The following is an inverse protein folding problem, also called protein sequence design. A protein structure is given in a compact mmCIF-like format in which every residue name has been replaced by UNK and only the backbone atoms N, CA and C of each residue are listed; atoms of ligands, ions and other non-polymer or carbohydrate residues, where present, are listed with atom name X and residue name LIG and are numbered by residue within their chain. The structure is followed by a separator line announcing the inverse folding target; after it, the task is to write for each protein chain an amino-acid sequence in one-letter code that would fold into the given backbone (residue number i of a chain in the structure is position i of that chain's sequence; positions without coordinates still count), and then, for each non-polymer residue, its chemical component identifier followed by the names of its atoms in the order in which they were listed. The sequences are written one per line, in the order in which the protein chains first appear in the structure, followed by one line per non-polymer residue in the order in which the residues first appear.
data_IF_510754643597
#
_entry.id   IF_510754643597
#
_cell.length_a   1.000
_cell.length_b   1.000
_cell.length_c   1.000
_cell.angle_alpha   90.00
_cell.angle_beta   90.00
_cell.angle_gamma   90.00
#
_symmetry.space_group_name_H-M   'P 1'
#
loop_
_entity.id
_entity.type
_entity.pdbx_description
1 polymer ?
#
# COMPACT_ATOMS: atom_id res chain seq x y z
N UNK A 1 -11.44 -2.43 -13.03
CA UNK A 1 -11.01 -3.94 -13.33
C UNK A 1 -10.46 -4.60 -11.56
N UNK A 2 -10.41 -5.49 -10.83
CA UNK A 2 -9.72 -5.65 -10.02
C UNK A 2 -8.66 -7.00 -10.19
N UNK A 3 -7.30 -6.66 -9.54
CA UNK A 3 -6.67 -8.19 -9.82
C UNK A 3 -6.99 -9.59 -9.01
N UNK A 4 -8.00 -9.39 -8.36
CA UNK A 4 -8.79 -10.62 -7.46
C UNK A 4 -10.27 -10.96 -8.44
N UNK A 5 -10.38 -10.03 -9.62
CA UNK A 5 -11.63 -10.80 -10.37
C UNK A 5 -11.33 -11.31 -11.17
N UNK A 6 -12.61 -12.73 -12.03
CA UNK A 6 -12.57 -13.65 -12.75
C UNK A 6 -12.03 -13.30 -13.90
N UNK A 7 -12.22 -11.49 -14.22
CA UNK A 7 -12.75 -11.20 -15.82
C UNK A 7 -10.79 -10.83 -15.77
N UNK A 8 -10.24 -10.44 -14.85
CA UNK A 8 -8.28 -10.02 -14.74
C UNK A 8 -7.82 -11.27 -14.94
N UNK A 9 -8.03 -12.53 -14.19
CA UNK A 9 -7.13 -13.62 -13.87
C UNK A 9 -7.38 -14.27 -15.28
N UNK A 10 -8.86 -14.93 -15.28
CA UNK A 10 -8.96 -16.04 -16.90
C UNK A 10 -8.99 -15.46 -18.03
N UNK A 11 -9.40 -13.74 -18.24
CA UNK A 11 -9.87 -12.75 -19.55
C UNK A 11 -8.13 -12.06 -19.86
N UNK A 12 -8.39 -11.30 -19.23
CA UNK A 12 -7.61 -9.92 -19.13
C UNK A 12 -6.00 -10.16 -19.07
N UNK A 13 -5.80 -10.61 -17.97
CA UNK A 13 -3.67 -11.19 -17.76
C UNK A 13 -3.74 -12.44 -18.81
N UNK A 14 -4.30 -13.40 -19.07
CA UNK A 14 -3.96 -14.22 -20.04
C UNK A 14 -3.86 -13.55 -21.91
N UNK A 15 -4.74 -12.67 -21.55
CA UNK A 15 -4.28 -12.13 -23.62
C UNK A 15 -3.52 -11.30 -22.80
N UNK A 16 -3.28 -10.47 -22.31
CA UNK A 16 -1.73 -9.24 -22.49
C UNK A 16 -0.86 -10.08 -22.01
N UNK A 17 -0.79 -11.22 -21.67
CA UNK A 17 0.63 -12.21 -21.51
C UNK A 17 0.85 -12.41 -22.94
N UNK A 18 0.12 -13.25 -23.70
CA UNK A 18 0.23 -13.51 -24.95
C UNK A 18 0.48 -12.41 -25.98
N UNK A 19 -0.17 -11.48 -26.47
CA UNK A 19 0.10 -10.30 -26.32
C UNK A 19 1.83 -9.91 -26.32
N UNK A 20 1.59 -9.38 -25.16
CA UNK A 20 3.27 -9.30 -24.94
C UNK A 20 4.39 -10.01 -25.28
N UNK A 21 3.94 -11.63 -25.69
CA UNK A 21 5.39 -12.65 -25.56
C UNK A 21 5.41 -12.94 -27.58
N UNK A 22 4.61 -11.97 -28.31
CA UNK A 22 4.39 -12.56 -29.35
C UNK A 22 4.97 -11.05 -30.19
N UNK A 23 4.29 -9.93 -29.42
CA UNK A 23 5.19 -8.74 -30.40
C UNK A 23 6.38 -8.98 -30.23
N UNK A 24 7.01 -8.02 -31.19
CA UNK A 24 8.65 -7.57 -31.84
C UNK A 24 8.84 -7.00 -30.13
N UNK A 25 10.19 -6.44 -30.00
CA UNK A 25 10.83 -5.81 -28.75
C UNK A 25 10.07 -4.52 -28.08
N UNK A 26 10.34 -4.01 -29.76
CA UNK A 26 10.21 -2.75 -30.13
C UNK A 26 8.68 -2.07 -29.45
N UNK A 27 7.64 -3.52 -29.77
CA UNK A 27 5.97 -3.25 -29.79
C UNK A 27 5.69 -3.06 -28.22
N UNK A 28 6.62 -3.84 -27.20
CA UNK A 28 6.32 -4.63 -26.16
C UNK A 28 6.02 -3.25 -25.03
N UNK A 29 6.20 -1.93 -25.12
CA UNK A 29 5.87 -0.80 -24.06
C UNK A 29 4.37 -0.27 -24.85
N UNK A 30 4.08 -0.35 -26.17
CA UNK A 30 3.13 0.16 -26.48
C UNK A 30 1.40 -0.85 -26.33
N UNK A 31 2.24 -2.55 -26.02
CA UNK A 31 1.05 -3.13 -25.59
C UNK A 31 0.66 -2.98 -24.20
N UNK A 32 1.95 -2.64 -22.94
CA UNK A 32 1.50 -2.82 -21.69
C UNK A 32 0.90 -1.21 -21.65
N UNK A 33 1.11 0.07 -22.59
CA UNK A 33 0.58 1.01 -22.47
C UNK A 33 -0.80 0.97 -22.91
N UNK A 34 -1.22 0.17 -24.10
CA UNK A 34 -2.33 0.23 -24.25
C UNK A 34 -3.39 -0.79 -23.64
N UNK A 35 -2.92 -2.11 -22.32
CA UNK A 35 -3.64 -2.82 -21.34
C UNK A 35 -3.52 -1.99 -20.25
N UNK A 36 -2.93 -1.12 -19.95
CA UNK A 36 -3.31 -0.39 -18.61
C UNK A 36 -3.96 0.72 -19.19
N UNK A 37 -4.43 0.98 -20.24
CA UNK A 37 -5.10 1.99 -20.14
C UNK A 37 -6.66 1.49 -20.37
N UNK A 38 -6.57 0.30 -21.00
CA UNK A 38 -7.85 -0.63 -21.09
C UNK A 38 -8.33 -0.87 -19.60
N UNK A 39 -7.09 -1.64 -18.77
CA UNK A 39 -7.29 -1.99 -17.91
C UNK A 39 -7.99 -0.61 -16.43
N UNK A 40 -7.65 0.52 -16.95
CA UNK A 40 -8.05 1.43 -15.71
C UNK A 40 -9.13 2.50 -16.47
N UNK A 41 -9.56 2.10 -17.74
CA UNK A 41 -11.07 2.70 -18.39
C UNK A 41 -11.75 1.98 -17.90
N UNK A 42 -11.27 0.51 -17.72
CA UNK A 42 -12.87 -0.42 -17.24
C UNK A 42 -13.16 0.26 -15.55
N UNK A 43 -12.53 0.55 -15.20
CA UNK A 43 -12.91 0.95 -13.46
C UNK A 43 -13.27 2.51 -13.56
N UNK A 44 -12.45 3.24 -14.76
CA UNK A 44 -12.59 5.07 -14.70
C UNK A 44 -12.17 5.41 -15.47
N UNK A 45 -13.55 5.38 -16.48
CA UNK A 45 -13.82 6.13 -18.01
C UNK A 45 -13.45 7.46 -18.16
N UNK A 46 -14.11 8.03 -17.39
CA UNK A 46 -13.71 9.40 -17.29
C UNK A 46 -12.09 10.51 -16.72
N UNK A 47 -12.09 9.80 -15.65
CA UNK A 47 -10.66 9.80 -14.75
C UNK A 47 -9.46 9.37 -15.69
N UNK A 48 -9.58 8.25 -16.64
CA UNK A 48 -8.74 8.31 -17.79
C UNK A 48 -8.14 9.23 -18.62
N UNK A 49 -8.75 9.92 -18.80
CA UNK A 49 -8.44 11.31 -19.40
C UNK A 49 -8.07 12.34 -18.86
N UNK A 50 -8.52 12.55 -17.66
CA UNK A 50 -7.66 13.20 -16.21
C UNK A 50 -5.86 12.35 -16.36
N UNK A 51 -6.12 10.91 -16.22
CA UNK A 51 -4.41 11.07 -15.81
C UNK A 51 -3.39 10.55 -17.40
N UNK A 52 -4.20 10.68 -18.29
CA UNK A 52 -3.62 10.82 -19.40
C UNK A 52 -3.35 12.33 -19.85
N UNK A 53 -3.83 13.33 -19.35
CA UNK A 53 -3.61 14.95 -19.50
C UNK A 53 -2.18 15.34 -18.29
N UNK A 54 -2.67 14.72 -17.33
CA UNK A 54 -1.26 14.76 -15.93
C UNK A 54 -0.21 14.54 -16.82
N UNK A 55 -0.16 13.15 -17.31
CA UNK A 55 1.38 12.44 -17.81
C UNK A 55 1.64 13.40 -18.88
N UNK A 56 0.91 13.94 -20.15
CA UNK A 56 1.17 14.72 -21.13
C UNK A 56 0.95 16.39 -20.23
N UNK A 57 1.06 17.03 -19.60
CA UNK A 57 1.62 17.67 -18.44
C UNK A 57 2.94 17.59 -17.97
N UNK A 58 3.05 16.35 -17.81
CA UNK A 58 4.63 16.07 -16.61
C UNK A 58 5.36 15.98 -17.58
N UNK A 59 4.97 15.01 -19.16
CA UNK A 59 6.24 15.04 -20.23
C UNK A 59 6.70 16.31 -20.85
N UNK A 60 5.88 17.07 -21.44
CA UNK A 60 5.71 18.61 -21.67
C UNK A 60 6.71 19.33 -20.89
N UNK A 61 6.26 19.40 -19.52
CA UNK A 61 6.80 20.31 -18.40
C UNK A 61 8.31 19.94 -18.03
N UNK A 62 8.47 18.21 -17.70
CA UNK A 62 10.04 18.01 -17.51
C UNK A 62 11.13 18.19 -18.72
N UNK A 63 10.72 18.57 -19.77
CA UNK A 63 11.51 18.25 -21.05
C UNK A 63 11.72 20.00 -20.95
N UNK A 64 11.19 20.78 -20.96
CA UNK A 64 10.75 22.29 -20.66
C UNK A 64 11.87 22.39 -19.32
N UNK A 65 11.15 21.57 -18.04
CA UNK A 65 12.27 22.18 -17.23
C UNK A 65 14.05 21.70 -17.08
N UNK A 66 14.30 20.86 -17.75
CA UNK A 66 15.51 20.34 -17.88
C UNK A 66 16.19 21.13 -18.92
N UNK A 67 15.83 21.88 -19.85
CA UNK A 67 16.26 22.61 -20.68
C UNK A 67 16.49 24.05 -19.85
N UNK A 68 15.71 24.77 -19.33
CA UNK A 68 15.69 25.35 -18.61
C UNK A 68 15.98 26.02 -16.72
N UNK A 69 15.96 24.50 -16.05
CA UNK A 69 16.32 24.15 -14.99
C UNK A 69 15.78 25.60 -13.67
N UNK A 70 14.67 26.35 -14.01
CA UNK A 70 14.25 27.36 -13.21
C UNK A 70 13.51 26.78 -11.96
N UNK A 71 13.31 27.11 -10.60
CA UNK A 71 12.60 26.68 -10.00
C UNK A 71 11.48 27.20 -9.84
N UNK A 72 10.61 28.01 -10.35
CA UNK A 72 9.15 28.06 -10.77
C UNK A 72 8.66 27.38 -11.48
N UNK A 73 9.40 27.03 -12.50
CA UNK A 73 8.74 25.67 -13.51
C UNK A 73 8.74 24.53 -12.60
N UNK A 74 9.38 24.28 -11.91
CA UNK A 74 9.44 22.96 -11.00
C UNK A 74 7.75 23.30 -9.98
N UNK A 75 7.92 24.60 -9.40
CA UNK A 75 6.66 24.86 -8.76
C UNK A 75 5.53 24.64 -9.47
N UNK A 76 5.46 25.49 -10.28
CA UNK A 76 4.32 25.56 -11.03
C UNK A 76 3.67 24.13 -11.53
N UNK A 77 4.52 22.96 -12.23
CA UNK A 77 4.53 21.55 -12.15
C UNK A 77 4.12 21.13 -10.82
N UNK A 78 4.76 21.03 -10.09
CA UNK A 78 4.26 20.63 -8.60
C UNK A 78 2.69 21.14 -8.11
N UNK A 79 2.47 22.35 -7.89
CA UNK A 79 1.38 23.17 -7.71
C UNK A 79 0.29 22.61 -8.43
N UNK A 80 0.01 22.22 -10.22
CA UNK A 80 -0.71 21.13 -10.80
C UNK A 80 -1.30 20.21 -10.55
N UNK A 81 -0.07 19.42 -10.31
CA UNK A 81 -0.27 17.61 -10.01
C UNK A 81 -0.57 17.69 -8.47
N UNK A 82 -0.10 18.62 -7.35
CA UNK A 82 -0.84 18.38 -6.23
C UNK A 82 -2.18 19.24 -5.74
N UNK A 83 -2.11 20.51 -6.88
CA UNK A 83 -3.80 20.95 -6.92
C UNK A 83 -4.80 19.73 -7.56
N UNK A 84 -4.43 19.46 -8.47
CA UNK A 84 -5.99 18.14 -9.05
C UNK A 84 -5.90 17.03 -7.85
N UNK A 85 -4.75 16.59 -7.35
CA UNK A 85 -4.92 15.51 -6.12
C UNK A 85 -5.90 16.28 -4.88
N UNK A 86 -5.20 17.27 -4.89
CA UNK A 86 -6.09 18.37 -3.65
C UNK A 86 -7.95 18.32 -3.89
N UNK A 87 -7.58 18.80 -5.42
CA UNK A 87 -9.33 19.46 -5.81
C UNK A 87 -10.20 18.05 -5.44
N UNK A 88 -9.89 16.24 -6.21
CA UNK A 88 -10.65 15.26 -6.14
C UNK A 88 -10.41 14.88 -4.38
N UNK A 89 -9.54 15.12 -3.86
CA UNK A 89 -9.24 14.47 -2.62
C UNK A 89 -9.80 14.97 -1.32
N UNK A 90 -9.85 16.44 -1.47
CA UNK A 90 -9.82 16.92 -0.19
C UNK A 90 -10.77 18.19 -0.28
N UNK A 91 -11.19 18.38 -1.57
CA UNK A 91 -12.25 19.66 -1.59
C UNK A 91 -13.63 19.25 -0.70
N UNK A 92 -14.48 18.55 -0.85
CA UNK A 92 -15.47 18.04 0.18
C UNK A 92 -14.73 18.00 1.65
N UNK A 93 -14.02 17.30 2.03
CA UNK A 93 -13.34 17.89 3.52
C UNK A 93 -12.98 19.21 3.99
N UNK A 94 -12.77 20.33 3.22
CA UNK A 94 -12.52 20.96 2.97
C UNK A 94 -13.56 22.08 2.98
N UNK A 95 -14.40 21.97 2.52
CA UNK A 95 -15.52 22.54 2.29
C UNK A 95 -16.06 22.22 3.69
N UNK A 96 -16.71 20.93 3.79
CA UNK A 96 -17.30 20.59 5.46
C UNK A 96 -16.40 21.45 6.43
N UNK A 97 -15.65 21.19 6.75
CA UNK A 97 -14.56 22.21 7.69
C UNK A 97 -15.33 23.20 8.14
N UNK A 98 -14.91 24.30 6.68
CA UNK A 98 -14.92 25.54 6.86
C UNK A 98 -16.99 25.71 7.09
N UNK A 99 -17.46 24.90 6.54
CA UNK A 99 -19.31 25.13 6.98
C UNK A 99 -19.05 25.05 8.63
N UNK A 100 -19.09 24.19 8.70
CA UNK A 100 -18.91 23.95 10.38
C UNK A 100 -17.93 25.05 11.47
N UNK A 101 -17.09 25.64 10.82
CA UNK A 101 -16.39 26.46 11.69
C UNK A 101 -17.21 28.07 11.46
N UNK A 102 -17.47 28.13 10.38
CA UNK A 102 -17.88 29.31 10.04
C UNK A 102 -19.55 29.45 9.82
N UNK A 103 -20.13 28.59 10.20
CA UNK A 103 -22.03 28.46 10.24
C UNK A 103 -22.30 28.50 8.52
N UNK A 104 -21.17 28.51 7.33
CA UNK A 104 -21.59 28.50 6.47
C UNK A 104 -22.17 27.36 5.36
N UNK A 105 -23.12 27.72 4.42
CA UNK A 105 -23.56 26.49 3.44
C UNK A 105 -23.43 26.36 2.09
N UNK A 106 -21.66 26.17 1.95
CA UNK A 106 -21.02 26.07 0.86
C UNK A 106 -21.45 24.60 0.46
N UNK A 107 -21.86 24.37 -1.00
CA UNK A 107 -22.54 23.06 -1.29
C UNK A 107 -21.21 22.47 -1.14
N UNK A 108 -21.31 20.89 -1.73
CA UNK A 108 -20.57 20.18 -1.50
C UNK A 108 -20.26 19.66 -3.47
N UNK A 109 -18.74 19.63 -3.48
CA UNK A 109 -18.55 19.48 -5.01
C UNK A 109 -19.07 18.05 -5.40
N UNK A 110 -19.44 17.12 -4.29
CA UNK A 110 -19.24 15.67 -4.35
C UNK A 110 -18.07 14.49 -5.59
N UNK A 111 -17.26 15.06 -6.67
CA UNK A 111 -16.34 14.77 -7.21
C UNK A 111 -15.80 13.47 -6.46
N UNK A 112 -16.35 12.23 -7.07
CA UNK A 112 -15.27 10.69 -7.31
C UNK A 112 -14.23 10.87 -7.47
N UNK A 113 -13.55 10.63 -5.89
CA UNK A 113 -11.96 9.87 -6.43
C UNK A 113 -11.58 9.56 -7.30
N UNK A 114 -10.65 9.44 -8.07
CA UNK A 114 -10.24 9.09 -9.02
C UNK A 114 -9.24 7.40 -8.42
N UNK A 115 -9.65 6.37 -8.91
CA UNK A 115 -8.65 5.36 -8.63
C UNK A 115 -7.09 5.35 -8.59
N UNK A 116 -6.40 5.35 -7.69
CA UNK A 116 -4.81 5.89 -7.95
C UNK A 116 -4.21 7.18 -8.33
N UNK A 117 -5.29 8.09 -8.15
CA UNK A 117 -4.86 9.42 -7.96
C UNK A 117 -3.75 9.54 -7.02
N UNK A 118 -3.48 9.23 -5.92
CA UNK A 118 -2.33 9.35 -4.69
C UNK A 118 -1.29 8.85 -4.79
N UNK A 119 -0.79 7.48 -6.17
CA UNK A 119 -0.09 7.12 -6.52
C UNK A 119 0.70 7.79 -7.92
N UNK A 120 -0.13 7.69 -8.58
CA UNK A 120 0.48 8.35 -10.08
C UNK A 120 0.74 9.59 -9.94
N UNK A 121 0.45 10.31 -9.11
CA UNK A 121 0.90 12.12 -8.62
C UNK A 121 1.96 11.81 -7.42
N UNK A 122 2.50 10.90 -7.01
CA UNK A 122 3.95 10.80 -6.22
C UNK A 122 4.57 9.90 -7.31
N UNK A 123 4.40 9.48 -8.35
CA UNK A 123 5.35 9.03 -9.31
C UNK A 123 5.65 10.34 -10.26
N UNK A 124 4.58 10.83 -11.01
CA UNK A 124 4.94 12.45 -11.27
C UNK A 124 5.61 13.01 -10.79
N UNK A 125 5.29 13.29 -9.11
CA UNK A 125 5.98 14.34 -8.70
C UNK A 125 7.92 13.99 -8.52
N UNK A 126 8.18 12.52 -8.18
CA UNK A 126 8.87 12.19 -7.79
C UNK A 126 10.68 12.71 -9.25
N UNK A 127 9.40 11.99 -10.66
CA UNK A 127 9.75 11.95 -11.93
C UNK A 127 10.70 13.50 -12.10
N UNK A 128 9.57 14.19 -12.33
CA UNK A 128 9.60 16.34 -12.33
C UNK A 128 10.79 16.45 -11.34
N UNK A 129 10.72 15.92 -9.92
CA UNK A 129 11.68 16.61 -8.84
C UNK A 129 13.35 15.91 -9.37
N UNK A 130 12.99 14.24 -10.12
CA UNK A 130 14.41 13.81 -10.57
C UNK A 130 14.87 14.48 -11.40
N UNK A 131 14.24 15.07 -12.58
CA UNK A 131 14.31 15.67 -13.82
C UNK A 131 15.21 16.69 -12.99
N UNK A 132 14.50 17.74 -12.38
CA UNK A 132 15.43 18.86 -11.75
C UNK A 132 16.71 18.93 -11.32
N UNK A 133 16.70 17.94 -10.66
CA UNK A 133 17.54 17.47 -9.74
C UNK A 133 18.96 17.06 -10.36
N UNK A 134 18.56 16.25 -12.00
CA UNK A 134 19.56 16.20 -13.03
C UNK A 134 19.75 14.69 -12.62
N UNK A 135 18.95 14.20 -11.41
CA UNK A 135 19.05 12.78 -11.64
C UNK A 135 18.93 11.44 -12.67
N UNK A 136 17.84 12.20 -13.08
CA UNK A 136 17.18 11.34 -14.61
C UNK A 136 17.25 12.81 -15.77
N UNK A 137 17.55 12.00 -16.98
CA UNK A 137 16.90 12.86 -18.13
C UNK A 137 15.31 12.96 -18.07
N UNK A 138 15.06 13.98 -18.80
CA UNK A 138 13.81 14.17 -18.93
C UNK A 138 13.14 13.46 -20.58
N UNK A 139 12.59 12.16 -20.08
CA UNK A 139 12.14 11.41 -21.18
C UNK A 139 11.55 12.07 -22.64
N UNK A 140 12.22 11.26 -23.63
CA UNK A 140 11.77 11.71 -24.84
C UNK A 140 10.70 11.67 -25.66
N UNK A 141 10.12 9.97 -25.47
CA UNK A 141 8.80 9.47 -25.97
C UNK A 141 8.01 9.40 -24.88
N UNK A 142 6.91 9.95 -25.47
CA UNK A 142 5.56 9.91 -24.28
C UNK A 142 5.43 8.83 -24.26
N UNK A 143 5.41 7.72 -24.81
CA UNK A 143 4.51 6.49 -25.11
C UNK A 143 5.50 5.71 -23.64
N UNK A 144 6.67 6.26 -23.60
CA UNK A 144 7.45 5.16 -22.33
C UNK A 144 7.31 5.93 -21.02
N UNK A 145 7.10 7.49 -20.81
CA UNK A 145 6.83 7.75 -20.16
C UNK A 145 4.41 7.38 -19.80
N UNK A 146 4.51 7.38 -19.93
CA UNK A 146 2.96 7.24 -20.08
C UNK A 146 2.86 5.63 -19.86
N UNK A 147 3.79 5.22 -20.75
CA UNK A 147 3.71 3.43 -19.59
C UNK A 147 4.07 3.41 -18.31
N UNK A 148 5.49 4.28 -17.96
CA UNK A 148 5.82 4.24 -16.57
C UNK A 148 4.38 4.21 -15.79
N UNK A 149 3.91 5.65 -15.95
CA UNK A 149 2.82 6.06 -15.17
C UNK A 149 1.25 5.19 -15.17
N UNK A 150 1.20 4.90 -16.40
CA UNK A 150 -0.35 4.04 -16.31
C UNK A 150 0.05 2.33 -15.83
N UNK A 151 1.26 2.00 -15.51
CA UNK A 151 1.89 0.32 -15.87
C UNK A 151 0.49 -0.19 -14.94
N UNK A 152 -0.65 -1.08 -15.24
CA UNK A 152 -1.20 -1.55 -14.66
C UNK A 152 -1.08 -2.35 -13.23
N UNK A 153 0.59 -2.57 -12.91
CA UNK A 153 0.65 -3.94 -11.85
C UNK A 153 0.80 -2.58 -10.52
N UNK A 154 1.23 -1.80 -11.05
CA UNK A 154 1.99 -0.74 -10.04
C UNK A 154 0.47 0.44 -9.68
N UNK A 155 -0.16 0.49 -10.62
CA UNK A 155 -0.74 2.15 -10.61
C UNK A 155 -1.51 2.11 -9.57
N UNK A 156 -2.16 1.62 -8.84
CA UNK A 156 -3.48 1.79 -8.12
C UNK A 156 -3.08 1.39 -6.34
N UNK A 157 -2.38 0.61 -6.49
CA UNK A 157 -1.39 0.52 -5.05
C UNK A 157 -0.64 -0.50 -4.88
N UNK A 158 0.06 -0.46 -5.71
CA UNK A 158 1.58 -1.30 -6.36
C UNK A 158 2.51 -0.49 -5.30
N UNK A 159 3.71 -0.88 -5.14
CA UNK A 159 5.06 0.15 -4.42
C UNK A 159 5.46 1.41 -5.46
N UNK A 160 5.11 2.29 -4.23
CA UNK A 160 5.50 3.48 -5.31
C UNK A 160 7.06 3.32 -6.39
N UNK A 161 6.57 3.28 -7.77
CA UNK A 161 7.98 2.91 -8.01
C UNK A 161 8.76 4.06 -8.80
N UNK A 162 9.75 4.26 -8.44
CA UNK A 162 10.26 5.41 -8.87
C UNK A 162 10.72 5.61 -10.45
N UNK A 163 10.88 6.42 -11.39
CA UNK A 163 10.74 6.60 -12.95
C UNK A 163 12.28 6.05 -12.84
N UNK A 164 13.56 6.47 -12.07
CA UNK A 164 15.21 5.94 -11.60
C UNK A 164 15.20 5.38 -11.86
N UNK A 165 14.50 3.92 -11.27
CA UNK A 165 14.14 2.62 -10.66
C UNK A 165 13.95 1.54 -12.04
N UNK A 166 12.88 1.51 -12.98
CA UNK A 166 12.92 1.30 -14.00
C UNK A 166 12.84 2.19 -15.34
N UNK A 167 13.80 2.88 -15.04
CA UNK A 167 14.10 3.99 -16.81
C UNK A 167 14.61 3.11 -17.87
N UNK A 168 16.04 1.73 -17.34
CA UNK A 168 16.45 1.41 -18.21
C UNK A 168 15.97 0.14 -18.61
N UNK A 169 15.00 -0.50 -17.83
CA UNK A 169 13.68 -1.64 -17.91
C UNK A 169 13.20 -1.41 -18.82
N UNK A 170 12.71 0.14 -19.21
CA UNK A 170 11.47 0.70 -20.04
C UNK A 170 12.12 0.40 -21.60
N UNK A 171 13.98 0.74 -21.85
CA UNK A 171 14.19 0.20 -23.20
C UNK A 171 14.94 -0.88 -23.39
N UNK A 172 15.52 -1.69 -22.57
CA UNK A 172 16.47 -2.80 -22.29
C UNK A 172 15.97 -3.94 -21.46
N UNK A 173 14.98 -4.75 -20.68
CA UNK A 173 14.46 -5.42 -19.94
C UNK A 173 14.22 -6.78 -20.89
N UNK A 174 14.66 -8.14 -20.20
CA UNK A 174 14.84 -9.18 -20.21
C UNK A 174 13.64 -10.12 -19.36
N UNK A 175 12.58 -10.86 -20.35
CA UNK A 175 11.89 -11.52 -20.26
C UNK A 175 12.53 -13.11 -19.93
N UNK A 176 12.96 -13.66 -19.12
CA UNK A 176 13.12 -14.80 -19.43
C UNK A 176 12.01 -15.90 -18.43
N UNK A 177 12.38 -16.96 -18.70
CA UNK A 177 11.55 -18.52 -18.26
C UNK A 177 11.71 -18.09 -17.01
N UNK A 178 12.62 -17.87 -15.94
CA UNK A 178 12.79 -18.16 -14.97
C UNK A 178 12.58 -16.53 -13.95
N UNK A 179 12.19 -14.93 -14.49
CA UNK A 179 11.64 -14.58 -14.01
C UNK A 179 9.53 -14.14 -14.21
N UNK A 180 9.26 -14.62 -14.83
CA UNK A 180 8.41 -15.42 -15.71
C UNK A 180 8.12 -16.41 -14.54
N UNK A 181 8.41 -17.68 -13.98
CA UNK A 181 7.93 -18.18 -13.57
C UNK A 181 8.08 -17.70 -11.74
N UNK A 182 8.87 -16.78 -11.66
CA UNK A 182 8.74 -16.25 -9.84
C UNK A 182 8.01 -15.35 -10.27
N UNK A 183 7.73 -14.87 -11.55
CA UNK A 183 6.30 -13.85 -11.01
C UNK A 183 4.67 -14.16 -10.76
N UNK A 184 4.76 -15.55 -11.87
CA UNK A 184 3.62 -16.49 -11.17
C UNK A 184 3.59 -17.14 -9.69
N UNK A 185 4.64 -17.10 -9.70
CA UNK A 185 4.44 -17.79 -8.08
C UNK A 185 4.44 -16.37 -7.03
N UNK A 186 4.85 -15.23 -7.17
CA UNK A 186 4.57 -14.21 -6.15
C UNK A 186 3.21 -13.71 -6.55
N UNK A 187 2.61 -13.97 -7.51
CA UNK A 187 1.35 -13.45 -7.99
C UNK A 187 0.22 -14.62 -7.04
N UNK A 188 0.56 -15.41 -7.62
CA UNK A 188 -0.36 -16.44 -6.90
C UNK A 188 -0.73 -16.36 -5.30
N UNK A 189 1.07 -16.35 -4.29
CA UNK A 189 0.76 -16.20 -3.24
C UNK A 189 0.29 -15.12 -2.77
N UNK A 190 0.53 -13.92 -3.54
CA UNK A 190 -0.24 -12.48 -3.24
C UNK A 190 -1.41 -12.80 -3.39
N UNK A 191 -2.25 -13.24 -4.77
CA UNK A 191 -3.56 -13.92 -4.64
C UNK A 191 -4.12 -14.66 -3.20
N UNK A 192 -3.35 -15.98 -3.02
CA UNK A 192 -3.80 -16.70 -1.56
C UNK A 192 -4.17 -15.13 -0.33
N UNK A 193 -3.06 -14.95 -0.29
CA UNK A 193 -3.33 -13.80 1.25
C UNK A 193 -3.97 -13.20 1.13
N UNK A 194 -4.61 -12.32 -0.09
CA UNK A 194 -5.75 -11.68 -0.06
C UNK A 194 -7.01 -12.41 -0.08
N UNK A 195 -7.14 -13.52 -0.56
CA UNK A 195 -8.76 -13.97 -0.60
C UNK A 195 -8.68 -15.04 0.69
N UNK A 196 -7.14 -15.75 0.92
CA UNK A 196 -7.59 -17.11 2.14
C UNK A 196 -7.33 -16.31 3.79
N UNK A 197 -6.75 -15.01 3.21
CA UNK A 197 -6.17 -14.75 4.68
C UNK A 197 -6.94 -13.01 5.15
N UNK A 198 -6.69 -12.43 4.26
CA UNK A 198 -7.09 -10.89 4.38
C UNK A 198 -8.70 -10.57 4.29
N UNK A 199 -9.31 -11.26 3.39
CA UNK A 199 -10.53 -10.80 3.38
C UNK A 199 -11.63 -12.15 4.52
N UNK A 200 -11.11 -12.94 5.08
CA UNK A 200 -11.94 -13.78 5.70
C UNK A 200 -11.39 -13.03 7.09
N UNK A 201 -10.26 -12.44 7.11
CA UNK A 201 -9.96 -11.77 8.96
C UNK A 201 -10.61 -10.20 8.37
N UNK A 202 -11.30 -9.95 7.24
CA UNK A 202 -11.99 -8.40 6.91
C UNK A 202 -13.26 -8.81 7.59
N UNK A 203 -13.90 -10.01 6.70
CA UNK A 203 -15.36 -10.96 7.18
C UNK A 203 -15.60 -10.83 9.08
N UNK A 204 -14.56 -11.05 9.85
CA UNK A 204 -14.38 -10.41 11.43
C UNK A 204 -14.64 -9.28 12.11
N UNK A 205 -14.06 -8.29 11.15
CA UNK A 205 -14.06 -6.95 11.18
C UNK A 205 -15.25 -6.72 11.02
N UNK A 206 -16.13 -6.85 10.15
CA UNK A 206 -17.21 -6.48 9.27
C UNK A 206 -18.50 -7.17 10.57
N UNK A 207 -17.85 -8.53 11.06
CA UNK A 207 -19.02 -8.61 12.14
C UNK A 207 -19.21 -8.10 13.71
N UNK A 208 -17.46 -7.79 13.82
CA UNK A 208 -17.40 -6.65 15.07
C UNK A 208 -17.97 -5.41 15.05
N UNK A 209 -17.70 -4.72 13.49
CA UNK A 209 -18.70 -3.52 13.49
C UNK A 209 -20.24 -3.48 13.06
N UNK A 210 -20.68 -4.63 13.11
CA UNK A 210 -22.45 -4.94 12.72
C UNK A 210 -23.14 -5.09 13.81
N UNK A 211 -22.48 -5.96 15.15
CA UNK A 211 -22.98 -6.37 16.32
C UNK A 211 -22.79 -5.73 17.04
N UNK A 212 -24.34 -5.86 18.03
CA UNK A 212 -24.64 -5.24 19.02
C UNK A 212 -24.07 -5.38 20.94
N UNK A 213 -23.45 -6.72 20.22
CA UNK A 213 -23.01 -7.79 21.60
C UNK A 213 -21.71 -7.75 21.42
N UNK A 214 -20.88 -6.85 22.23
CA UNK A 214 -19.30 -6.84 22.02
C UNK A 214 -18.82 -7.41 23.51
N UNK A 215 -17.88 -7.59 23.70
CA UNK A 215 -17.39 -8.30 25.02
C UNK A 215 -15.74 -7.36 24.95
N UNK A 216 -15.04 -7.51 26.33
CA UNK A 216 -13.83 -7.17 25.97
C UNK A 216 -12.73 -7.72 25.17
N UNK A 217 -13.11 -9.28 25.52
CA UNK A 217 -12.55 -10.29 24.33
C UNK A 217 -12.27 -9.84 22.59
N UNK A 218 -13.57 -9.21 22.00
CA UNK A 218 -14.16 -9.11 21.31
C UNK A 218 -13.42 -7.82 20.48
N UNK A 219 -13.25 -7.31 21.59
CA UNK A 219 -12.54 -5.52 20.77
C UNK A 219 -11.02 -6.13 20.89
N UNK A 220 -10.13 -7.14 21.64
CA UNK A 220 -9.03 -7.22 21.00
C UNK A 220 -8.96 -7.89 19.63
N UNK A 221 -9.86 -9.15 19.96
CA UNK A 221 -9.90 -9.72 18.47
C UNK A 221 -9.92 -9.38 17.29
N UNK A 222 -10.86 -7.92 17.52
CA UNK A 222 -11.20 -7.29 16.47
C UNK A 222 -10.34 -6.29 16.12
N UNK A 223 -9.05 -5.92 17.38
CA UNK A 223 -7.80 -5.01 17.05
C UNK A 223 -6.40 -5.99 16.15
N UNK A 224 -6.63 -7.00 16.49
CA UNK A 224 -5.77 -7.96 16.04
C UNK A 224 -6.08 -8.51 14.59
N UNK A 225 -7.11 -8.71 14.77
CA UNK A 225 -7.98 -9.34 13.20
C UNK A 225 -7.58 -7.79 11.85
N UNK A 226 -8.09 -7.00 12.52
CA UNK A 226 -8.26 -5.96 11.54
C UNK A 226 -6.15 -5.20 11.34
N UNK A 227 -5.13 -5.47 12.56
CA UNK A 227 -3.96 -5.07 12.30
C UNK A 227 -3.36 -6.50 11.52
N UNK A 228 -4.08 -7.76 11.22
CA UNK A 228 -3.57 -8.70 10.21
C UNK A 228 -4.12 -8.59 8.88
N UNK A 229 -5.38 -8.15 9.18
CA UNK A 229 -6.01 -7.66 7.61
C UNK A 229 -5.30 -6.70 6.66
N UNK A 230 -5.26 -5.69 7.46
CA UNK A 230 -4.21 -4.35 6.77
C UNK A 230 -2.99 -4.71 6.14
N UNK A 231 -2.37 -5.38 7.16
CA UNK A 231 -1.29 -6.64 6.37
C UNK A 231 -1.08 -7.31 5.58
N UNK A 232 -1.68 -8.27 5.34
CA UNK A 232 -2.17 -9.38 4.14
C UNK A 232 -2.71 -8.74 2.98
N UNK A 233 -3.26 -7.53 3.22
CA UNK A 233 -4.87 -7.21 2.00
C UNK A 233 -3.37 -6.22 1.29
N UNK A 234 -2.49 -5.58 2.00
CA UNK A 234 -2.13 -4.50 1.25
C UNK A 234 -0.07 -5.30 1.15
N UNK A 235 0.13 -6.18 1.56
CA UNK A 235 1.52 -7.12 1.40
C UNK A 235 0.91 -7.60 0.15
N UNK A 236 -0.08 -8.26 0.07
CA UNK A 236 -1.09 -9.20 -1.17
C UNK A 236 -0.92 -8.45 -2.46
N UNK A 237 -1.34 -7.09 -2.53
CA UNK A 237 -1.13 -6.36 -3.33
C UNK A 237 0.03 -5.97 -4.03
N UNK A 238 1.19 -5.75 -3.42
CA UNK A 238 2.27 -5.74 -3.38
C UNK A 238 3.16 -7.28 -3.49
N UNK A 239 2.60 -7.95 -3.69
CA UNK A 239 3.19 -9.30 -4.30
C UNK A 239 2.78 -9.49 -5.32
N UNK A 240 1.44 -9.30 -5.54
CA UNK A 240 0.64 -9.58 -7.17
C UNK A 240 1.37 -8.55 -7.87
N UNK A 241 1.60 -7.16 -7.84
CA UNK A 241 2.00 -6.22 -8.36
C UNK A 241 3.83 -6.19 -8.86
N UNK A 242 4.85 -6.81 -7.65
CA UNK A 242 5.66 -7.29 -8.21
C UNK A 242 6.10 -8.33 -9.31
N UNK A 243 5.05 -9.86 -8.53
CA UNK A 243 4.75 -11.05 -9.56
C UNK A 243 4.90 -10.40 -11.08
N UNK A 244 3.63 -9.57 -11.20
CA UNK A 244 3.10 -9.28 -12.76
C UNK A 244 4.29 -8.02 -13.13
N UNK A 245 5.36 -7.46 -12.57
CA UNK A 245 6.23 -6.82 -12.94
C UNK A 245 7.29 -7.57 -13.09
N UNK A 246 7.60 -8.77 -12.55
CA UNK A 246 8.96 -9.65 -13.06
C UNK A 246 8.08 -10.63 -14.09
N UNK A 247 6.54 -11.42 -14.43
CA UNK A 247 6.68 -11.93 -15.50
C UNK A 247 6.68 -10.78 -16.70
N UNK A 248 6.56 -9.47 -16.99
CA UNK A 248 6.95 -8.79 -17.67
C UNK A 248 8.12 -8.01 -17.82
N UNK A 249 9.08 -8.47 -17.04
CA UNK A 249 10.69 -7.69 -17.24
C UNK A 249 10.59 -6.83 -16.42
N UNK A 250 9.85 -6.09 -15.31
CA UNK A 250 10.28 -5.29 -14.52
C UNK A 250 10.67 -5.65 -12.88
N UNK A 251 11.61 -5.19 -12.32
CA UNK A 251 11.96 -5.28 -10.90
C UNK A 251 11.59 -4.32 -10.02
N UNK A 252 10.32 -4.22 -9.31
CA UNK A 252 9.86 -3.25 -8.29
C UNK A 252 10.50 -3.71 -7.05
N UNK A 253 10.55 -2.44 -6.32
CA UNK A 253 11.00 -2.62 -5.10
C UNK A 253 10.20 -3.74 -4.20
N UNK A 254 10.77 -4.39 -2.43
CA UNK A 254 9.83 -4.91 -2.09
C UNK A 254 9.37 -3.57 -1.00
N UNK A 255 8.25 -3.84 -0.83
CA UNK A 255 7.24 -2.93 0.00
C UNK A 255 6.66 -3.62 1.66
N UNK A 256 7.15 -4.65 2.22
CA UNK A 256 6.88 -4.98 3.06
C UNK A 256 8.02 -5.95 3.53
N UNK A 257 8.65 -6.16 4.90
CA UNK A 257 9.21 -6.76 5.43
C UNK A 257 9.00 -7.61 6.94
N UNK A 258 8.17 -8.52 7.38
CA UNK A 258 7.30 -9.03 8.49
C UNK A 258 7.66 -7.84 9.17
N UNK A 259 6.58 -6.20 9.02
CA UNK A 259 7.18 -5.43 10.03
C UNK A 259 6.30 -6.17 11.76
N UNK A 260 5.57 -6.63 11.77
CA UNK A 260 5.22 -7.13 13.15
C UNK A 260 6.28 -8.08 14.37
N UNK A 261 7.28 -8.21 13.28
CA UNK A 261 8.48 -8.16 14.32
C UNK A 261 9.54 -7.96 15.11
N UNK A 262 9.49 -6.10 14.51
CA UNK A 262 9.92 -5.19 14.88
C UNK A 262 9.66 -5.13 16.12
N UNK A 263 10.63 -4.23 16.49
CA UNK A 263 11.61 -3.86 18.24
C UNK A 263 11.20 -2.41 18.63
N UNK A 264 11.16 -1.44 17.24
CA UNK A 264 10.81 -0.21 17.50
C UNK A 264 10.16 0.20 16.57
N UNK A 265 9.13 1.80 16.66
CA UNK A 265 8.32 2.12 15.59
C UNK A 265 9.09 2.75 14.60
N UNK A 266 10.39 2.82 14.66
CA UNK A 266 11.21 3.25 13.62
C UNK A 266 11.68 1.80 13.02
N UNK A 267 12.03 0.88 13.48
CA UNK A 267 12.22 -0.65 12.65
C UNK A 267 10.91 -0.74 12.11
N UNK A 268 9.87 -0.75 12.41
CA UNK A 268 8.07 -0.90 12.09
C UNK A 268 8.34 -0.22 10.50
N UNK A 269 8.33 0.97 10.36
CA UNK A 269 8.14 1.99 9.37
C UNK A 269 9.41 1.48 8.75
N UNK A 270 10.39 1.08 9.09
CA UNK A 270 11.37 0.13 7.67
C UNK A 270 10.89 -0.93 6.93
N UNK A 271 10.29 -1.84 7.55
CA UNK A 271 9.86 -2.61 7.11
C UNK A 271 8.57 -2.55 6.49
N UNK A 272 7.15 -1.94 6.73
CA UNK A 272 6.21 -1.39 6.60
C UNK A 272 6.16 -0.12 5.26
N UNK A 273 5.46 -0.63 4.23
CA UNK A 273 5.05 0.24 2.98
C UNK A 273 6.25 1.24 2.91
N UNK A 274 7.66 0.34 2.32
CA UNK A 274 8.70 0.58 2.64
C UNK A 274 8.97 2.37 0.94
N UNK A 275 8.02 1.51 -0.11
CA UNK A 275 8.32 2.92 -0.64
C UNK A 275 7.50 3.91 -0.65
N UNK A 276 6.90 4.17 0.28
CA UNK A 276 6.30 5.32 0.84
C UNK A 276 7.09 5.88 1.68
N UNK A 277 7.70 5.30 2.97
CA UNK A 277 8.14 5.88 3.97
C UNK A 277 9.99 5.83 2.73
N UNK A 278 10.53 5.64 2.01
CA UNK A 278 11.34 6.15 1.29
C UNK A 278 11.36 7.14 0.30
N UNK A 279 9.94 7.55 -0.51
CA UNK A 279 9.29 8.37 -0.89
C UNK A 279 9.27 9.59 -0.15
N UNK A 280 8.58 9.88 0.73
CA UNK A 280 8.80 10.86 1.99
C UNK A 280 9.92 11.36 2.38
N UNK A 281 10.80 10.34 2.67
CA UNK A 281 11.79 10.74 3.20
C UNK A 281 13.11 11.43 1.92
N UNK A 282 12.95 10.95 0.81
CA UNK A 282 13.59 11.69 -0.49
C UNK A 282 13.25 12.74 -0.84
N UNK A 283 11.80 12.74 -1.01
CA UNK A 283 11.41 13.98 -1.31
C UNK A 283 10.82 15.21 -0.40
N UNK A 284 10.63 14.65 0.94
CA UNK A 284 10.03 15.77 1.63
C UNK A 284 11.06 15.75 3.09
N UNK A 285 11.38 14.76 3.63
CA UNK A 285 12.32 14.44 4.94
C UNK A 285 13.74 15.25 4.48
N UNK A 286 14.54 15.18 3.60
CA UNK A 286 15.62 15.31 3.30
C UNK A 286 15.77 16.61 2.48
N UNK A 287 15.00 17.11 1.56
CA UNK A 287 14.60 18.75 1.47
C UNK A 287 14.86 19.93 2.45
N UNK A 288 14.20 19.43 3.52
CA UNK A 288 13.73 20.20 4.77
C UNK A 288 14.84 20.41 5.76
N UNK A 289 16.00 19.85 5.18
CA UNK A 289 17.15 19.17 5.83
C UNK A 289 17.17 17.77 7.03
N UNK A 290 16.95 17.38 6.47
CA UNK A 290 17.09 16.26 7.68
C UNK A 290 17.02 16.15 9.40
N UNK A 291 17.98 15.43 9.43
CA UNK A 291 18.86 15.80 11.13
C UNK A 291 19.74 15.85 11.13
N UNK A 292 20.41 16.85 9.92
CA UNK A 292 21.96 17.21 10.80
C UNK A 292 22.12 18.58 10.46
N UNK A 293 20.73 19.57 10.96
CA UNK A 293 20.37 20.98 11.22
C UNK A 293 19.91 21.05 13.18
N UNK A 294 20.13 19.73 13.83
CA UNK A 294 19.84 19.86 15.46
C UNK A 294 18.52 19.59 15.30
N UNK A 295 18.78 19.27 16.44
CA UNK A 295 17.13 18.37 17.14
C UNK A 295 15.41 19.40 16.99
N UNK A 296 15.63 20.51 16.86
CA UNK A 296 14.58 21.52 16.39
C UNK A 296 13.94 21.36 15.20
N UNK A 297 14.97 21.41 14.48
CA UNK A 297 14.83 21.36 13.18
C UNK A 297 14.22 19.47 13.04
N UNK A 298 14.92 18.16 13.04
CA UNK A 298 14.89 17.04 13.32
C UNK A 298 13.16 17.18 14.01
N UNK A 299 12.54 17.34 15.32
CA UNK A 299 11.35 17.27 15.24
C UNK A 299 10.40 17.90 14.31
N UNK A 300 10.53 18.94 13.52
CA UNK A 300 10.08 19.68 12.68
C UNK A 300 10.04 19.01 11.57
N UNK A 301 10.84 18.20 11.19
CA UNK A 301 10.79 17.51 10.00
C UNK A 301 10.04 16.21 9.92
N UNK A 302 9.94 15.67 11.19
CA UNK A 302 9.56 14.53 11.65
C UNK A 302 7.68 15.07 11.70
N UNK A 303 7.54 15.99 11.95
CA UNK A 303 6.17 16.29 12.52
C UNK A 303 5.51 16.88 11.07
N UNK A 304 6.02 17.72 10.20
CA UNK A 304 5.31 17.58 8.72
C UNK A 304 5.51 16.29 8.17
N UNK A 305 6.26 15.86 8.27
CA UNK A 305 6.08 13.90 7.23
C UNK A 305 5.32 13.30 8.04
N UNK A 306 4.73 13.39 9.24
CA UNK A 306 3.81 12.38 9.90
C UNK A 306 2.74 13.15 9.51
N UNK A 307 2.77 14.26 9.61
CA UNK A 307 1.06 15.10 9.57
C UNK A 307 0.73 15.09 7.74
N UNK A 308 1.67 15.23 7.01
CA UNK A 308 1.66 14.84 5.27
C UNK A 308 1.44 13.48 5.19
N UNK A 309 1.90 12.59 6.18
CA UNK A 309 1.36 10.74 5.54
C UNK A 309 -0.08 10.46 6.04
N UNK A 310 -0.44 11.01 7.10
CA UNK A 310 -1.46 11.00 7.55
C UNK A 310 -2.29 11.79 6.57
N UNK A 311 -2.66 13.19 6.16
CA UNK A 311 -3.22 13.74 5.34
C UNK A 311 -3.58 12.76 3.89
N UNK A 312 -2.31 11.89 3.57
CA UNK A 312 -1.69 11.77 1.88
C UNK A 312 -2.96 10.36 2.37
N UNK A 313 -3.55 9.47 3.49
CA UNK A 313 -3.99 8.40 3.35
C UNK A 313 -5.70 8.73 3.26
N UNK A 314 -5.91 9.90 3.89
CA UNK A 314 -7.41 9.88 3.57
C UNK A 314 -7.87 11.82 4.08
N UNK A 315 -9.00 11.64 3.32
CA UNK A 315 -9.55 13.22 4.16
C UNK A 315 -10.52 13.23 4.90
N UNK A 316 -9.86 12.88 6.07
CA UNK A 316 -10.49 12.08 7.29
C UNK A 316 -9.18 12.76 8.75
N UNK A 317 -9.93 13.68 10.12
CA UNK A 317 -9.37 14.04 10.84
C UNK A 317 -9.18 12.69 11.70
N UNK A 318 -9.35 10.98 11.54
CA UNK A 318 -8.96 9.92 12.08
C UNK A 318 -7.32 9.63 11.57
N UNK A 319 -7.13 10.20 10.20
CA UNK A 319 -6.09 9.84 9.94
C UNK A 319 -4.97 10.72 10.20
N UNK A 320 -5.54 12.07 9.66
CA UNK A 320 -4.51 12.97 10.46
C UNK A 320 -4.07 12.81 12.15
N UNK A 321 -4.74 12.49 13.14
CA UNK A 321 -4.60 12.14 14.26
C UNK A 321 -4.05 10.90 14.54
N UNK A 322 -3.85 9.47 12.90
CA UNK A 322 -3.07 8.53 13.20
C UNK A 322 -1.53 9.13 12.33
N UNK A 323 -1.72 9.97 12.13
CA UNK A 323 0.13 10.39 11.40
C UNK A 323 0.65 11.24 12.42
N UNK A 324 -0.06 12.29 13.14
CA UNK A 324 0.36 12.90 14.33
C UNK A 324 0.65 11.87 15.45
N UNK A 325 0.37 11.11 16.06
CA UNK A 325 0.85 9.46 16.71
C UNK A 325 1.98 9.20 16.57
N UNK A 326 2.05 8.91 15.29
CA UNK A 326 3.36 8.00 14.89
C UNK A 326 4.60 9.58 14.51
N UNK A 327 4.19 10.68 14.57
CA UNK A 327 4.78 11.56 14.62
C UNK A 327 5.55 11.53 15.88
N UNK A 328 4.59 11.89 16.84
CA UNK A 328 5.28 11.89 18.43
C UNK A 328 5.71 10.62 18.52
N UNK A 329 5.24 9.60 18.71
CA UNK A 329 5.95 8.29 19.23
C UNK A 329 7.20 8.26 18.72
N UNK A 330 7.48 8.30 17.12
CA UNK A 330 9.49 8.62 16.58
C UNK A 330 9.81 9.54 17.58
N UNK A 331 9.56 10.78 17.56
CA UNK A 331 10.26 12.07 18.49
C UNK A 331 10.59 11.36 19.39
N UNK A 332 10.02 10.78 20.40
CA UNK A 332 9.81 10.63 21.41
C UNK A 332 10.89 9.08 21.73
N UNK A 333 10.75 8.31 20.53
CA UNK A 333 11.73 6.93 20.58
C UNK A 333 12.95 7.85 20.45
N UNK A 334 13.20 8.87 19.48
CA UNK A 334 14.32 9.18 18.61
C UNK A 334 15.48 9.93 19.50
N UNK A 335 14.32 10.81 20.71
CA UNK A 335 15.12 11.20 21.63
C UNK A 335 15.50 11.07 23.36
N UNK A 336 14.02 9.55 23.60
CA UNK A 336 14.57 9.42 24.71
C UNK A 336 14.39 7.85 24.79
N UNK A 337 13.76 7.17 24.02
CA UNK A 337 13.28 6.06 24.24
C UNK A 337 14.14 4.84 23.82
N UNK A 338 14.36 5.23 22.62
CA UNK A 338 15.75 4.39 21.83
C UNK A 338 16.77 3.46 22.85
N UNK A 339 17.20 4.22 23.99
CA UNK A 339 18.36 3.84 24.95
C UNK A 339 17.93 3.35 25.46
N UNK A 340 16.54 2.82 25.84
CA UNK A 340 15.83 1.95 27.04
C UNK A 340 15.32 1.20 26.62
N UNK A 341 14.79 1.11 25.49
CA UNK A 341 13.97 -0.11 23.94
C UNK A 341 15.45 -1.09 23.86
N UNK A 342 16.47 -0.29 23.75
CA UNK A 342 17.83 -1.44 23.59
C UNK A 342 18.23 -2.54 24.81
N UNK A 343 17.90 -2.04 26.14
CA UNK A 343 18.08 -2.37 27.28
C UNK A 343 16.63 -3.61 27.63
N UNK A 344 16.00 -3.23 26.99
CA UNK A 344 14.84 -3.89 27.39
C UNK A 344 14.73 -5.55 26.41
N UNK A 345 14.21 -6.93 27.16
CA UNK A 345 14.23 -8.20 26.35
C UNK A 345 13.80 -7.54 25.19
N UNK A 346 13.81 -8.78 24.10
CA UNK A 346 12.94 -8.46 22.84
C UNK A 346 11.95 -8.87 22.38
N UNK A 347 11.18 -9.80 23.87
CA UNK A 347 9.80 -9.79 23.56
C UNK A 347 9.05 -8.25 24.30
N UNK A 348 9.71 -7.07 25.29
CA UNK A 348 8.46 -6.56 25.68
C UNK A 348 9.09 -5.19 24.39
N UNK A 349 10.08 -5.34 23.85
CA UNK A 349 10.35 -4.71 22.72
C UNK A 349 8.92 -4.28 21.36
N UNK A 350 9.04 -5.87 21.43
CA UNK A 350 8.06 -6.32 20.50
C UNK A 350 6.47 -6.00 21.22
N UNK A 351 6.25 -6.15 21.94
CA UNK A 351 4.75 -5.79 22.79
C UNK A 351 4.85 -4.44 22.67
N UNK A 352 5.37 -3.29 22.78
CA UNK A 352 5.11 -2.40 22.74
C UNK A 352 5.01 -1.79 21.40
N UNK A 353 5.67 -2.35 20.33
CA UNK A 353 5.42 -2.20 18.76
C UNK A 353 3.56 -2.69 18.28
N UNK A 354 3.44 -3.92 18.85
CA UNK A 354 2.38 -4.95 18.48
C UNK A 354 1.08 -3.90 18.83
N UNK A 355 1.08 -3.53 20.54
CA UNK A 355 0.17 -2.88 20.94
C UNK A 355 -0.04 -1.09 20.57
N UNK A 356 1.30 -0.61 20.18
CA UNK A 356 1.40 0.74 19.67
C UNK A 356 0.56 0.93 18.27
N UNK A 357 0.99 -0.25 17.71
CA UNK A 357 0.18 -0.35 15.97
C UNK A 357 -1.31 -0.95 16.08
N UNK A 358 -1.66 -1.88 17.20
CA UNK A 358 -3.16 -1.83 17.42
C UNK A 358 -3.57 -1.29 17.57
N UNK A 359 -3.20 -0.17 18.61
CA UNK A 359 -3.94 1.42 18.65
C UNK A 359 -4.64 2.42 17.50
N UNK A 360 -3.07 2.07 16.74
CA UNK A 360 -3.05 3.26 15.68
C UNK A 360 -3.89 2.83 14.58
N UNK A 361 -3.83 1.43 14.20
CA UNK A 361 -4.77 0.85 13.38
C UNK A 361 -6.59 0.73 13.86
N UNK A 362 -6.69 0.73 15.50
CA UNK A 362 -8.29 1.32 15.22
C UNK A 362 -8.34 2.26 15.01
N UNK A 363 -7.47 3.61 15.51
CA UNK A 363 -7.48 5.03 14.96
C UNK A 363 -7.87 5.26 13.74
N UNK A 364 -6.82 4.39 12.46
CA UNK A 364 -7.20 4.52 11.37
C UNK A 364 -8.44 3.73 10.56
N UNK A 365 -8.87 2.73 11.17
CA UNK A 365 -10.05 2.19 10.66
C UNK A 365 -11.52 3.07 10.99
N UNK A 366 -11.35 3.69 12.22
CA UNK A 366 -12.49 4.37 12.40
C UNK A 366 -12.99 5.28 11.08
N UNK A 367 -14.71 5.10 11.32
CA UNK A 367 -15.12 6.60 10.85
C UNK A 367 -15.00 8.47 11.43
N UNK A 368 -14.96 8.31 12.49
CA UNK A 368 -15.16 9.03 13.45
C UNK A 368 -13.99 9.22 14.67
N UNK A 369 -13.45 10.24 15.56
CA UNK A 369 -12.56 10.28 16.68
C UNK A 369 -13.45 9.25 17.74
N UNK A 370 -14.78 9.58 17.83
CA UNK A 370 -15.84 9.24 18.94
C UNK A 370 -15.62 7.65 18.59
N UNK A 371 -15.96 7.23 17.44
CA UNK A 371 -15.97 5.62 17.09
C UNK A 371 -14.39 5.02 17.57
N UNK A 372 -13.31 5.72 16.90
CA UNK A 372 -12.07 5.47 17.23
C UNK A 372 -11.72 5.39 18.60
N UNK A 373 -11.79 6.27 19.82
CA UNK A 373 -12.16 6.31 21.17
C UNK A 373 -12.91 5.25 21.95
N UNK A 374 -14.25 4.99 21.63
CA UNK A 374 -15.26 4.37 21.81
C UNK A 374 -14.25 2.95 21.41
N UNK A 375 -13.60 2.44 20.59
CA UNK A 375 -13.40 1.14 20.14
C UNK A 375 -11.93 0.99 20.89
N UNK A 376 -11.62 1.95 21.38
CA UNK A 376 -9.66 1.77 22.22
C UNK A 376 -10.16 1.64 23.78
N UNK A 377 -11.22 2.49 24.55
CA UNK A 377 -11.90 1.87 25.73
C UNK A 377 -12.62 0.95 26.03
N UNK A 378 -13.19 0.11 24.71
CA UNK A 378 -13.80 -1.24 25.21
C UNK A 378 -12.81 -2.24 25.10
N UNK A 379 -11.49 -2.36 24.73
CA UNK A 379 -10.23 -3.16 25.21
C UNK A 379 -10.29 -3.04 26.66
N UNK A 380 -10.45 -1.98 27.28
CA UNK A 380 -10.24 -2.31 28.87
C UNK A 380 -11.25 -2.03 29.85
N UNK A 381 -13.36 -2.33 29.16
CA UNK A 381 -13.91 -2.33 29.40
C UNK A 381 -14.79 -1.49 30.63
N UNK A 382 -14.21 -0.57 29.60
CA UNK A 382 -14.62 1.16 30.49
C UNK A 382 -15.90 1.54 29.76
N UNK A 383 -16.83 0.43 28.58
CA UNK A 383 -18.01 1.17 28.18
C UNK A 383 -19.16 0.09 28.99
N UNK A 384 -18.45 -0.62 29.74
CA UNK A 384 -19.21 -1.45 30.98
C UNK A 384 -19.83 -3.64 29.86
N UNK A 385 -18.56 -3.76 29.09
CA UNK A 385 -18.85 -4.98 28.69
C UNK A 385 -18.33 -5.81 29.37
N UNK A 386 -18.91 -6.93 29.35
CA UNK A 386 -18.46 -7.99 29.74
C UNK A 386 -17.38 -8.50 29.51
N UNK A 387 -16.32 -9.58 30.51
CA UNK A 387 -15.23 -10.00 30.01
C UNK A 387 -15.16 -10.73 28.49
N UNK A 388 -15.88 -11.96 28.48
CA UNK A 388 -16.64 -12.79 27.41
C UNK A 388 -18.07 -12.82 27.29
N UNK A 389 -18.50 -13.31 26.46
CA UNK A 389 -20.10 -13.70 25.56
C UNK A 389 -19.85 -14.70 24.93
N UNK A 390 -21.16 -15.49 24.76
CA UNK A 390 -20.95 -16.30 23.63
C UNK A 390 -20.86 -16.53 22.36
N UNK A 391 -21.64 -15.29 22.00
CA UNK A 391 -21.09 -14.38 20.79
C UNK A 391 -19.21 -14.56 20.54
N UNK A 392 -18.84 -13.99 21.14
CA UNK A 392 -17.26 -13.69 20.89
C UNK A 392 -16.73 -15.11 21.01
N UNK A 393 -17.03 -16.57 21.73
CA UNK A 393 -16.50 -17.98 21.95
C UNK A 393 -17.11 -18.33 20.50
N UNK A 394 -18.14 -17.99 19.88
CA UNK A 394 -18.63 -18.13 18.61
C UNK A 394 -17.57 -17.79 17.62
N UNK A 395 -17.47 -16.52 17.37
CA UNK A 395 -16.68 -16.33 16.67
C UNK A 395 -14.69 -16.43 16.84
N UNK A 396 -14.43 -16.53 17.70
CA UNK A 396 -12.97 -17.12 17.58
C UNK A 396 -13.01 -18.44 17.54
N UNK A 397 -13.75 -19.23 17.72
CA UNK A 397 -14.05 -20.58 17.34
C UNK A 397 -13.83 -20.41 15.79
N UNK A 398 -14.84 -20.09 15.07
CA UNK A 398 -15.00 -19.89 13.39
C UNK A 398 -13.97 -19.49 12.73
N UNK A 399 -13.06 -18.32 13.34
CA UNK A 399 -11.91 -17.94 12.49
C UNK A 399 -10.57 -17.96 13.38
N UNK A 400 -10.51 -18.83 14.00
CA UNK A 400 -9.37 -19.35 14.79
C UNK A 400 -8.36 -19.83 13.85
N UNK A 401 -8.57 -20.40 12.94
CA UNK A 401 -7.62 -21.18 12.13
C UNK A 401 -6.94 -20.11 10.98
N UNK A 402 -7.31 -19.25 10.46
CA UNK A 402 -7.38 -18.02 9.83
C UNK A 402 -6.67 -17.08 10.40
N UNK A 403 -7.26 -16.80 12.00
CA UNK A 403 -6.17 -16.05 13.10
C UNK A 403 -4.40 -16.66 13.40
N UNK A 404 -4.36 -17.88 13.29
CA UNK A 404 -3.58 -18.79 13.59
C UNK A 404 -2.37 -18.78 12.10
N UNK A 405 -2.80 -18.95 11.35
CA UNK A 405 -2.49 -19.10 9.77
C UNK A 405 -1.56 -17.70 9.58
N UNK A 406 -2.69 -16.64 10.08
CA UNK A 406 -2.24 -14.91 9.45
C UNK A 406 -1.30 -15.04 10.65
N UNK A 407 -1.39 -15.16 11.95
CA UNK A 407 -0.07 -15.22 12.48
C UNK A 407 1.42 -14.98 12.00
N UNK A 408 1.44 -16.46 11.97
CA UNK A 408 2.82 -17.30 11.65
C UNK A 408 3.16 -16.98 10.25
N UNK A 409 2.04 -16.66 9.72
CA UNK A 409 2.44 -16.01 8.08
C UNK A 409 3.04 -14.75 8.29
N UNK A 410 2.77 -13.84 9.32
CA UNK A 410 3.28 -12.53 9.59
C UNK A 410 4.49 -12.16 9.94
N UNK A 411 5.32 -13.70 10.17
CA UNK A 411 6.69 -14.08 10.38
C UNK A 411 7.30 -14.47 9.08
N UNK A 412 8.83 -14.13 9.38
CA UNK A 412 9.57 -14.96 8.83
C UNK A 412 9.86 -16.72 8.73
N UNK A 413 8.93 -17.10 9.82
CA UNK A 413 9.27 -18.23 10.33
C UNK A 413 9.04 -19.65 9.05
N UNK A 414 7.85 -19.47 8.59
CA UNK A 414 7.91 -20.46 6.81
C UNK A 414 8.93 -20.28 6.33
N UNK A 415 9.37 -19.21 6.18
CA UNK A 415 10.65 -18.71 4.83
C UNK A 415 11.89 -18.97 5.27
N UNK A 416 11.95 -18.71 6.80
CA UNK A 416 13.33 -19.77 6.98
C UNK A 416 13.46 -21.04 7.19
N UNK A 417 12.19 -21.73 7.68
CA UNK A 417 12.02 -22.98 7.23
C UNK A 417 12.51 -23.85 6.15
N UNK A 418 11.56 -22.90 4.85
CA UNK A 418 11.29 -23.21 4.00
C UNK A 418 13.01 -23.51 3.24
N UNK A 419 13.93 -22.07 3.69
CA UNK A 419 15.41 -21.92 3.39
C UNK A 419 16.29 -22.61 3.49
N UNK A 420 15.78 -23.13 4.80
CA UNK A 420 17.10 -24.28 5.43
C UNK A 420 16.81 -25.74 4.99
N UNK A 421 15.31 -26.12 4.74
CA UNK A 421 15.11 -27.33 3.97
C UNK A 421 15.83 -27.57 2.96
N UNK A 422 15.55 -26.12 1.95
CA UNK A 422 16.36 -26.38 0.44
C UNK A 422 17.70 -26.50 0.36
N UNK A 423 18.21 -26.64 1.67
CA UNK A 423 19.87 -26.52 1.77
C UNK A 423 20.43 -28.16 1.59
N UNK A 424 19.11 -28.84 2.15
CA UNK A 424 19.16 -30.48 1.77
C UNK A 424 18.45 -30.89 0.34
N UNK A 425 20.05 -31.11 -0.49
CA UNK A 425 19.39 -31.95 -1.83
C UNK A 425 18.36 -32.72 -1.71
N UNK A 426 17.78 -33.80 -1.25
CA UNK A 426 16.68 -34.40 -1.07
C UNK A 426 15.41 -33.71 -1.07
N UNK A 427 15.10 -32.87 0.27
CA UNK A 427 14.47 -31.57 0.65
C UNK A 427 14.11 -30.75 -0.95
N UNK A 428 15.17 -30.30 -1.28
CA UNK A 428 14.77 -29.24 -2.54
C UNK A 428 13.94 -30.04 -3.53
N UNK A 429 15.07 -30.96 -3.99
CA UNK A 429 13.59 -31.82 -5.29
C UNK A 429 12.22 -32.08 -4.52
N UNK A 430 12.31 -32.28 -3.25
CA UNK A 430 10.99 -32.56 -3.06
C UNK A 430 9.72 -31.46 -2.61
N UNK A 431 10.82 -29.60 -2.35
CA UNK A 431 9.86 -28.69 -2.43
C UNK A 431 9.42 -28.42 -3.77
N UNK A 432 10.65 -28.37 -4.82
CA UNK A 432 10.39 -28.22 -6.58
C UNK A 432 9.49 -28.91 -7.21
N UNK A 433 9.13 -29.80 -6.41
CA UNK A 433 8.25 -30.76 -7.18
C UNK A 433 6.72 -30.54 -6.41
N UNK A 434 6.64 -30.25 -5.37
CA UNK A 434 5.34 -30.09 -4.55
C UNK A 434 5.13 -28.32 -4.73
N UNK A 435 5.86 -27.42 -5.19
CA UNK A 435 5.55 -25.93 -4.84
C UNK A 435 4.74 -25.74 -6.29
N UNK A 436 4.51 -26.40 -7.42
CA UNK A 436 3.55 -25.92 -8.20
C UNK A 436 2.42 -26.29 -8.01
N UNK A 437 2.29 -27.68 -7.33
CA UNK A 437 1.02 -28.23 -7.18
C UNK A 437 0.47 -27.63 -6.01
N UNK A 438 1.23 -26.77 -5.22
CA UNK A 438 0.97 -26.18 -4.55
C UNK A 438 0.09 -24.51 -4.60
N UNK A 439 0.69 -24.39 -5.82
CA UNK A 439 0.61 -23.16 -6.16
C UNK A 439 -1.23 -23.27 -7.35
N UNK A 440 -0.93 -24.43 -7.68
CA UNK A 440 -2.52 -25.10 -8.92
C UNK A 440 -3.42 -24.99 -7.55
N UNK A 441 -2.88 -25.75 -6.28
CA UNK A 441 -4.43 -25.53 -5.59
C UNK A 441 -4.75 -24.69 -4.53
N UNK A 442 -3.48 -23.36 -4.59
CA UNK A 442 -4.23 -22.19 -4.41
C UNK A 442 -5.05 -21.67 -5.03
N UNK A 443 -4.40 -21.19 -6.59
CA UNK A 443 -5.28 -21.02 -7.57
C UNK A 443 -6.39 -21.56 -7.49
N UNK A 444 -6.85 -22.69 -7.78
CA UNK A 444 -8.13 -23.37 -7.22
C UNK A 444 -9.41 -22.78 -6.41
N UNK A 445 -8.49 -22.79 -5.21
CA UNK A 445 -9.54 -22.85 -3.74
C UNK A 445 -9.53 -21.44 -4.14
N UNK A 446 -9.08 -20.30 -4.44
CA UNK A 446 -9.14 -18.96 -4.55
C UNK A 446 -10.16 -18.86 -5.77
N UNK A 447 -10.36 -19.39 -6.79
CA UNK A 447 -10.93 -19.45 -7.87
C UNK A 447 -12.34 -19.47 -7.62
N UNK A 448 -12.54 -20.81 -6.82
CA UNK A 448 -13.74 -21.02 -6.18
C UNK A 448 -14.62 -19.76 -5.04
N UNK A 449 -13.88 -19.61 -4.40
CA UNK A 449 -14.34 -18.31 -3.73
C UNK A 449 -14.62 -16.85 -3.96
N UNK A 450 -13.93 -16.55 -5.48
CA UNK A 450 -13.96 -15.87 -6.38
C UNK A 450 -15.02 -15.79 -6.79
N UNK A 451 -15.59 -17.19 -7.34
CA UNK A 451 -16.84 -17.44 -8.17
C UNK A 451 -17.95 -17.30 -7.05
N UNK A 452 -18.31 -17.28 -5.87
CA UNK A 452 -18.96 -17.62 -4.57
C UNK A 452 -18.83 -15.85 -4.29
N UNK A 453 -17.74 -15.20 -4.01
CA UNK A 453 -17.89 -13.66 -3.94
C UNK A 453 -17.54 -13.52 -4.40
N UNK A 454 -18.34 -12.13 -5.33
CA UNK A 454 -18.36 -11.32 -6.93
C UNK A 454 -17.23 -10.28 -6.66
N UNK A 455 -17.57 -9.60 -5.50
CA UNK A 455 -17.32 -7.79 -5.14
C UNK A 455 -15.76 -8.23 -3.64
N UNK A 456 -15.01 -8.14 -4.19
CA UNK A 456 -13.97 -7.66 -2.71
C UNK A 456 -12.69 -6.92 -3.10
N UNK A 457 -13.20 -5.55 -2.81
CA UNK A 457 -11.64 -4.37 -3.12
C UNK A 457 -10.81 -4.43 -2.10
N UNK A 458 -9.66 -4.02 -2.14
CA UNK A 458 -8.79 -3.92 -1.38
C UNK A 458 -9.00 -2.94 -0.34
N UNK A 459 -8.76 -2.50 0.48
CA UNK A 459 -8.86 -1.85 1.68
C UNK A 459 -8.60 -0.37 1.25
N UNK A 460 -7.44 -0.28 0.68
CA UNK A 460 -6.89 1.01 0.11
C UNK A 460 -7.75 1.58 -1.04
N UNK A 461 -8.79 1.20 -1.80
CA UNK A 461 -10.24 2.10 -2.71
C UNK A 461 -10.57 2.51 -1.62
N UNK A 462 -10.54 2.66 -0.29
CA UNK A 462 -11.51 3.27 0.88
C UNK A 462 -10.39 4.86 1.39
N UNK A 463 -9.42 5.13 0.88
CA UNK A 463 -8.42 5.86 1.16
C UNK A 463 -7.99 7.08 0.23
#
# INVERSE_FOLDING_TARGET
MLFTSISFLYYFLPIVIILYFIVPKKFKNFILFLSSIFFYFCGEPIYTFLMIGEIFIAYVGARYLEKHRKKSILVSLLAIHIGALGLFKYSDFTINNINQIFGSKIPLLKLALPIGISFYTFQIISYVVDVYRGKVKAQKSFLKLATYVSLFPQLIAGPIVRYETIEKELDNRTSNFENFAYGVRRFVIGLGKKVLIANMLGELCDVFSTTNEKSILFYWIFAISYSLQIYFDFSAYSDMAIGLGRMFGFHFLENFNYPYISKSITEFWRRWHMSLSSWFRDYVYIPLGGNRKGTIILVRNIFIVWALTGIWHGANWTFVIWGLMFGIMLIIEKLFLTKHLEKMPSILQRIYVLFTVMISFIIFNANSIGEAWNNIIGLFGANGESLINASTVYYLKSYLVVLVIAIIGSTPLLKNIIEKLKIKTNANKIINLLEPIAMASILIIVTAYLVDNSYNPFLYFRF
#
